data_IF_177016377336
#
_entry.id   IF_177016377336
#
_cell.length_a   1.000
_cell.length_b   1.000
_cell.length_c   1.000
_cell.angle_alpha   90.00
_cell.angle_beta   90.00
_cell.angle_gamma   90.00
#
_symmetry.space_group_name_H-M   'P 1'
#
loop_
_entity.id
_entity.type
_entity.pdbx_description
1 polymer ?
#
# COMPACT_ATOMS: atom_id res chain seq x y z
N UNK A 1 -3.13 22.16 4.85
CA UNK A 1 -1.44 22.85 5.29
C UNK A 1 -0.57 22.72 6.13
N UNK A 2 0.40 23.03 6.25
CA UNK A 2 1.51 23.50 7.26
C UNK A 2 1.32 25.22 7.97
N UNK A 3 1.83 25.55 9.08
CA UNK A 3 1.77 26.26 9.84
C UNK A 3 1.98 28.04 8.52
N UNK A 4 2.66 27.67 7.61
CA UNK A 4 2.88 28.69 6.78
C UNK A 4 2.05 28.84 5.52
N UNK A 5 0.97 27.88 5.38
CA UNK A 5 -0.15 28.05 4.23
C UNK A 5 0.38 26.93 3.15
N UNK A 6 1.50 26.49 3.18
CA UNK A 6 1.66 26.00 1.87
C UNK A 6 1.61 24.12 1.87
N UNK A 7 0.82 23.83 0.77
CA UNK A 7 0.22 22.97 0.64
C UNK A 7 1.34 21.33 0.66
N UNK A 8 0.77 20.68 2.00
CA UNK A 8 2.00 19.54 2.31
C UNK A 8 1.19 18.24 1.99
N UNK A 9 1.79 17.04 1.44
CA UNK A 9 1.56 15.89 1.30
C UNK A 9 0.72 15.10 1.94
N UNK A 10 -0.59 15.17 1.95
CA UNK A 10 -1.50 14.28 2.87
C UNK A 10 -1.01 12.74 2.43
N UNK A 11 -2.02 12.27 3.48
CA UNK A 11 -2.34 10.17 2.89
C UNK A 11 -3.03 10.22 1.82
N UNK A 12 -2.25 8.90 1.30
CA UNK A 12 -3.55 8.40 -0.11
C UNK A 12 -4.81 7.84 0.19
N UNK A 13 -5.95 8.92 -0.59
CA UNK A 13 -7.06 8.23 -0.49
C UNK A 13 -7.51 6.62 -1.25
N UNK A 14 -6.59 6.34 -2.41
CA UNK A 14 -6.51 5.18 -2.83
C UNK A 14 -5.19 4.89 -3.76
N UNK A 15 -4.75 3.61 -4.35
CA UNK A 15 -4.27 3.58 -5.21
C UNK A 15 -4.96 2.47 -5.93
N UNK A 16 -4.98 2.74 -7.30
CA UNK A 16 -5.33 1.58 -8.47
C UNK A 16 -4.44 1.26 -9.23
N UNK A 17 -4.07 -0.34 -9.28
CA UNK A 17 -3.11 -0.56 -10.34
C UNK A 17 -4.06 -1.43 -11.21
N UNK A 18 -3.66 -2.11 -12.10
CA UNK A 18 -3.73 -2.88 -13.23
C UNK A 18 -4.43 -4.52 -12.75
N UNK A 19 -5.65 -4.91 -12.36
CA UNK A 19 -5.85 -6.03 -11.97
C UNK A 19 -6.91 -5.46 -10.57
N UNK A 20 -6.84 -4.32 -10.15
CA UNK A 20 -7.36 -3.82 -9.07
C UNK A 20 -9.14 -3.90 -9.05
N UNK A 21 -9.85 -3.70 -8.16
CA UNK A 21 -11.69 -3.70 -8.03
C UNK A 21 -11.46 -2.49 -7.71
N UNK A 22 -10.92 -2.90 -6.12
CA UNK A 22 -11.20 -1.19 -5.59
C UNK A 22 -11.02 -1.51 -3.92
N UNK A 23 -10.90 -0.64 -3.24
CA UNK A 23 -10.15 -0.69 -1.93
C UNK A 23 -11.71 -0.54 -0.63
N UNK A 24 -11.15 -1.65 -0.05
CA UNK A 24 -12.48 -1.45 1.44
C UNK A 24 -11.77 -1.36 2.64
N UNK A 25 -11.76 -0.28 3.25
CA UNK A 25 -11.49 -0.10 4.64
C UNK A 25 -12.30 -1.53 5.60
N UNK A 26 -11.36 -2.26 6.47
CA UNK A 26 -12.70 -2.77 7.52
C UNK A 26 -13.13 -2.08 8.23
N UNK A 27 -14.19 -3.19 9.04
CA UNK A 27 -14.85 -2.56 10.20
C UNK A 27 -13.73 -2.24 11.25
N UNK A 28 -14.41 -1.11 11.87
CA UNK A 28 -14.11 0.02 12.92
C UNK A 28 -12.53 0.83 12.82
N UNK A 29 -12.60 0.61 11.31
CA UNK A 29 -11.14 1.49 11.03
C UNK A 29 -11.72 2.61 10.26
N UNK A 30 -11.20 3.64 9.64
CA UNK A 30 -11.64 4.78 8.78
C UNK A 30 -9.84 5.75 8.06
N UNK A 31 -10.44 5.63 7.35
CA UNK A 31 -9.61 6.20 6.39
C UNK A 31 -9.67 7.72 6.03
N UNK A 32 -9.60 8.93 7.31
CA UNK A 32 -9.44 10.03 7.56
C UNK A 32 -9.40 10.97 5.91
N UNK A 33 -10.12 11.90 5.38
CA UNK A 33 -9.93 12.62 4.02
C UNK A 33 -9.91 14.34 4.90
N UNK A 34 -8.83 14.89 5.26
CA UNK A 34 -8.77 16.06 6.17
C UNK A 34 -9.81 17.01 5.46
N UNK A 35 -10.54 17.77 6.49
CA UNK A 35 -11.59 19.02 6.03
C UNK A 35 -10.29 20.03 5.16
N UNK A 36 -11.07 20.96 4.14
CA UNK A 36 -9.93 22.05 3.02
C UNK A 36 -8.90 21.21 2.71
N UNK A 37 -8.66 20.29 2.33
CA UNK A 37 -7.50 19.34 1.23
C UNK A 37 -8.11 19.68 0.14
N UNK A 38 -6.88 19.14 -0.43
CA UNK A 38 -6.74 19.05 -2.02
C UNK A 38 -6.35 17.42 -2.44
N UNK A 39 -7.50 17.21 -3.29
CA UNK A 39 -7.31 15.73 -4.12
C UNK A 39 -6.13 15.85 -5.01
N UNK A 40 -5.11 15.30 -4.81
CA UNK A 40 -4.35 15.08 -5.36
C UNK A 40 -3.98 13.86 -6.36
N UNK A 41 -3.78 14.11 -8.00
CA UNK A 41 -4.03 13.27 -9.11
C UNK A 41 -2.61 12.72 -9.70
N UNK A 42 -2.06 11.20 -9.87
CA UNK A 42 -1.24 10.49 -10.83
C UNK A 42 -1.61 9.13 -10.83
N UNK A 43 -1.95 9.92 -12.52
CA UNK A 43 -2.46 9.15 -13.25
C UNK A 43 -0.86 8.47 -14.58
N UNK A 44 -0.72 7.46 -14.09
CA UNK A 44 0.02 6.98 -14.98
C UNK A 44 -0.23 5.59 -16.20
N UNK A 45 -0.08 6.89 -17.25
CA UNK A 45 -0.61 6.19 -18.55
C UNK A 45 0.78 5.02 -19.23
N UNK A 46 0.21 3.51 -19.62
CA UNK A 46 1.09 3.20 -20.39
C UNK A 46 0.62 3.12 -22.00
N UNK A 47 1.80 3.58 -23.25
CA UNK A 47 1.24 3.37 -24.02
C UNK A 47 1.66 2.46 -24.58
N UNK A 48 0.24 1.72 -25.43
CA UNK A 48 0.43 0.62 -26.09
C UNK A 48 0.29 0.43 -27.42
N UNK A 49 0.22 1.98 -27.95
CA UNK A 49 0.48 2.91 -29.37
C UNK A 49 -1.64 2.89 -29.33
N UNK A 50 -2.10 2.55 -28.94
CA UNK A 50 -3.33 3.26 -29.18
C UNK A 50 -4.06 4.86 -28.39
N UNK A 51 -4.49 5.67 -29.33
CA UNK A 51 -5.00 7.13 -28.88
C UNK A 51 -5.82 6.57 -28.27
N UNK A 52 -6.56 7.14 -27.22
CA UNK A 52 -7.92 7.29 -26.39
C UNK A 52 -8.25 8.94 -26.54
N UNK A 53 -9.23 9.29 -27.26
CA UNK A 53 -9.31 10.26 -27.43
C UNK A 53 -10.25 11.00 -26.10
N UNK A 54 -9.88 12.28 -25.63
CA UNK A 54 -10.82 12.69 -23.88
C UNK A 54 -11.16 11.68 -22.69
N UNK A 55 -10.04 11.04 -22.80
CA UNK A 55 -9.51 10.36 -21.54
C UNK A 55 -9.96 10.66 -20.88
N UNK A 56 -11.05 10.37 -19.63
CA UNK A 56 -11.54 10.56 -18.27
C UNK A 56 -11.10 9.53 -17.21
N UNK A 57 -10.15 9.90 -16.32
CA UNK A 57 -10.45 8.88 -14.79
C UNK A 57 -11.48 9.58 -14.11
N UNK A 58 -12.18 8.74 -13.57
CA UNK A 58 -12.61 8.74 -12.32
C UNK A 58 -12.24 7.93 -11.41
N UNK A 59 -12.95 8.54 -9.99
CA UNK A 59 -12.13 7.68 -8.71
C UNK A 59 -14.19 8.07 -8.19
N UNK A 60 -14.32 6.94 -7.32
CA UNK A 60 -15.71 7.12 -6.17
C UNK A 60 -15.14 6.65 -5.06
N UNK A 61 -15.60 7.49 -3.85
CA UNK A 61 -15.58 7.74 -2.62
C UNK A 61 -16.57 7.41 -1.83
N UNK A 62 -16.81 5.99 -1.11
CA UNK A 62 -17.88 5.83 -0.27
C UNK A 62 -17.52 6.26 0.90
N UNK A 63 -18.28 7.56 1.82
CA UNK A 63 -18.11 8.13 2.90
C UNK A 63 -19.52 7.07 3.43
N UNK A 64 -18.75 7.28 5.20
CA UNK A 64 -19.61 6.42 6.31
C UNK A 64 -20.82 7.66 5.85
N UNK A 65 -22.10 7.12 5.96
CA UNK A 65 -23.17 7.75 6.38
C UNK A 65 -23.55 7.54 8.07
N UNK A 66 -25.07 8.45 8.21
CA UNK A 66 -25.61 8.36 9.61
C UNK A 66 -26.12 7.16 9.59
N UNK A 67 -26.42 6.39 9.12
CA UNK A 67 -27.06 5.02 9.09
C UNK A 67 -25.91 4.22 9.48
N UNK A 68 -24.70 4.08 9.14
CA UNK A 68 -23.81 3.37 9.61
C UNK A 68 -23.11 3.52 11.34
N UNK A 69 -23.83 3.72 12.21
CA UNK A 69 -23.81 4.13 13.37
C UNK A 69 -22.28 3.96 13.71
N UNK A 70 -21.10 4.93 12.83
CA UNK A 70 -19.75 5.03 12.67
C UNK A 70 -19.79 6.30 13.53
N UNK A 71 -18.92 5.83 14.37
CA UNK A 71 -18.78 6.62 15.55
C UNK A 71 -16.71 6.74 15.37
N UNK A 72 -16.15 8.19 15.00
CA UNK A 72 -14.72 8.47 14.44
C UNK A 72 -13.85 8.35 15.83
N UNK A 73 -14.26 8.32 16.65
CA UNK A 73 -13.49 8.54 17.84
C UNK A 73 -13.17 7.08 18.35
N UNK A 74 -14.05 6.21 17.59
CA UNK A 74 -13.68 5.12 18.04
C UNK A 74 -13.21 3.87 17.00
N UNK A 75 -12.83 4.35 16.20
CA UNK A 75 -12.12 4.12 14.79
C UNK A 75 -10.68 4.19 15.09
N UNK A 76 -10.21 2.78 14.52
CA UNK A 76 -8.95 2.84 13.82
C UNK A 76 -8.42 3.59 13.13
N UNK A 77 -7.21 4.00 12.69
CA UNK A 77 -6.65 5.18 12.09
C UNK A 77 -6.30 4.01 10.94
N UNK A 78 -6.95 3.99 9.79
CA UNK A 78 -6.34 2.92 8.81
C UNK A 78 -5.53 4.47 7.42
N UNK A 79 -4.46 3.66 6.87
CA UNK A 79 -3.76 4.35 6.22
C UNK A 79 -3.08 3.50 4.71
N UNK A 80 -2.61 4.12 3.95
CA UNK A 80 -2.48 3.33 2.77
C UNK A 80 -0.96 3.98 2.38
N UNK A 81 0.05 2.82 3.14
CA UNK A 81 1.45 3.39 2.55
C UNK A 81 2.23 2.46 1.17
N UNK A 82 3.49 3.01 1.01
CA UNK A 82 4.21 2.59 0.19
C UNK A 82 5.49 2.37 0.85
N UNK A 83 5.93 1.45 1.18
CA UNK A 83 7.32 0.92 1.72
C UNK A 83 8.69 0.53 0.57
N UNK A 84 9.19 1.36 0.38
CA UNK A 84 10.18 1.16 -0.79
C UNK A 84 11.26 -0.22 -0.45
N UNK A 85 11.23 -0.85 -1.22
CA UNK A 85 12.71 -1.78 -1.36
C UNK A 85 14.27 -1.73 -1.69
N UNK A 86 14.48 -0.15 -1.52
CA UNK A 86 15.74 0.27 -0.96
C UNK A 86 15.99 1.36 -0.66
N UNK A 87 16.71 1.76 0.25
CA UNK A 87 16.93 3.42 0.90
C UNK A 87 17.42 4.56 -0.50
N UNK A 88 16.61 3.80 -1.88
CA UNK A 88 16.45 5.36 -2.57
C UNK A 88 17.29 5.14 -3.73
N UNK A 89 18.19 3.84 -4.64
CA UNK A 89 19.12 3.91 -5.20
C UNK A 89 18.48 2.97 -6.68
N UNK A 90 18.89 3.39 -7.59
CA UNK A 90 18.50 2.63 -8.96
C UNK A 90 18.93 1.39 -9.15
N UNK A 91 18.05 0.02 -9.31
CA UNK A 91 18.49 -1.33 -9.48
C UNK A 91 19.05 -1.35 -11.19
N UNK A 92 20.51 -1.66 -10.90
CA UNK A 92 21.18 -2.15 -12.03
C UNK A 92 20.78 -3.91 -11.88
N UNK A 93 19.98 -4.22 -13.12
CA UNK A 93 20.03 -5.27 -13.40
C UNK A 93 20.75 -5.90 -14.99
N UNK A 94 21.85 -6.47 -15.15
CA UNK A 94 22.12 -6.74 -16.43
C UNK A 94 21.07 -7.52 -17.06
N UNK A 95 21.52 -7.54 -18.69
CA UNK A 95 20.80 -8.82 -19.43
C UNK A 95 21.25 -9.97 -18.93
N UNK A 96 19.63 -10.97 -18.67
CA UNK A 96 19.75 -12.20 -18.16
C UNK A 96 20.36 -12.10 -16.74
N UNK A 97 20.35 -10.99 -15.92
CA UNK A 97 21.17 -11.04 -15.29
C UNK A 97 19.55 -11.17 -13.76
N UNK A 98 19.90 -11.35 -12.63
CA UNK A 98 18.88 -11.43 -11.43
C UNK A 98 19.46 -10.48 -10.54
N UNK A 99 18.59 -9.82 -9.38
CA UNK A 99 18.40 -9.14 -8.32
C UNK A 99 17.96 -9.52 -7.45
N UNK A 100 17.94 -9.58 -6.30
CA UNK A 100 17.13 -9.27 -5.17
C UNK A 100 17.49 -7.91 -4.06
N UNK A 101 16.63 -7.43 -3.51
CA UNK A 101 16.38 -6.38 -2.92
C UNK A 101 15.37 -6.67 -1.82
N UNK A 102 15.89 -5.66 -0.99
CA UNK A 102 15.22 -5.56 0.70
C UNK A 102 14.42 -4.45 1.12
N UNK A 103 13.76 -4.12 1.57
CA UNK A 103 12.72 -2.80 2.23
C UNK A 103 12.51 -3.18 3.57
N UNK A 104 12.88 -1.94 4.43
CA UNK A 104 12.96 -2.61 5.77
C UNK A 104 11.90 -1.37 6.25
N UNK A 105 10.72 -1.69 7.39
CA UNK A 105 10.08 -0.53 7.65
C UNK A 105 9.56 -1.07 8.89
N UNK A 106 10.08 -0.42 10.29
CA UNK A 106 9.79 -0.68 11.53
C UNK A 106 9.14 0.53 12.20
N UNK A 107 7.39 0.08 12.81
CA UNK A 107 6.71 1.10 13.84
C UNK A 107 7.18 1.30 15.06
N UNK A 108 6.78 2.23 15.58
CA UNK A 108 6.55 2.46 17.05
C UNK A 108 5.38 2.65 17.86
N UNK A 109 4.24 1.52 17.20
CA UNK A 109 3.45 0.82 17.55
C UNK A 109 2.80 -0.06 16.85
N UNK A 110 1.65 -0.84 17.80
CA UNK A 110 0.91 -1.73 17.27
C UNK A 110 0.43 -1.54 15.95
N UNK A 111 0.52 -2.42 14.96
CA UNK A 111 -0.60 -2.07 13.58
C UNK A 111 -0.88 -3.08 13.13
N UNK A 112 -1.95 -3.16 12.66
CA UNK A 112 -2.81 -4.69 12.21
C UNK A 112 -2.37 -4.15 10.44
N UNK A 113 -2.11 -5.31 9.47
CA UNK A 113 -2.03 -5.39 7.94
C UNK A 113 -3.26 -5.83 7.30
N UNK A 114 -4.10 -4.81 6.94
CA UNK A 114 -5.64 -5.03 6.23
C UNK A 114 -5.24 -5.80 4.54
N UNK A 115 -4.05 -5.20 4.33
CA UNK A 115 -4.31 -6.06 3.01
C UNK A 115 -2.37 -5.71 2.47
N UNK A 116 -1.73 -6.43 1.50
CA UNK A 116 -0.93 -6.26 1.05
C UNK A 116 -0.69 -5.88 -0.63
N UNK A 117 -0.53 -5.03 -1.24
CA UNK A 117 -0.25 -5.24 -2.70
C UNK A 117 1.15 -5.39 -3.02
N UNK A 118 2.16 -6.50 -3.83
CA UNK A 118 3.32 -6.30 -4.29
C UNK A 118 3.43 -5.67 -5.69
N UNK A 119 4.47 -4.71 -5.58
CA UNK A 119 3.88 -3.69 -6.62
C UNK A 119 5.58 -3.81 -7.12
N UNK A 120 5.79 -4.25 -8.72
CA UNK A 120 7.40 -4.62 -9.66
C UNK A 120 6.84 -4.23 -10.43
N UNK A 121 8.01 -3.44 -11.47
CA UNK A 121 7.99 -3.47 -12.94
C UNK A 121 7.79 -4.74 -13.57
N UNK A 122 8.27 -4.75 -15.19
CA UNK A 122 8.48 -5.89 -16.24
C UNK A 122 9.21 -6.95 -15.62
N UNK A 123 9.88 -6.62 -14.86
CA UNK A 123 11.04 -7.71 -14.31
C UNK A 123 10.83 -8.15 -13.22
N UNK A 124 10.20 -7.93 -12.51
CA UNK A 124 9.39 -8.59 -10.96
C UNK A 124 9.10 -10.05 -11.63
N UNK A 125 9.38 -10.86 -10.44
CA UNK A 125 9.07 -12.40 -10.43
C UNK A 125 8.57 -12.63 -9.34
N UNK A 126 9.19 -12.51 -8.06
CA UNK A 126 8.10 -12.36 -7.06
C UNK A 126 8.53 -11.30 -5.52
N UNK A 127 7.51 -11.38 -5.04
CA UNK A 127 7.92 -10.12 -3.93
C UNK A 127 7.08 -11.08 -2.29
N UNK A 128 8.03 -11.27 -1.21
CA UNK A 128 7.74 -11.74 -0.12
C UNK A 128 7.63 -10.23 0.94
N UNK A 129 6.35 -10.38 2.36
CA UNK A 129 6.40 -9.76 3.23
C UNK A 129 6.81 -10.77 4.57
N UNK A 130 8.05 -10.02 5.02
CA UNK A 130 8.73 -11.10 6.32
C UNK A 130 8.46 -9.82 7.48
N UNK A 131 7.93 -10.67 8.42
CA UNK A 131 8.37 -9.60 10.26
C UNK A 131 9.63 -10.19 10.69
N UNK A 132 10.39 -9.57 11.28
CA UNK A 132 11.58 -9.69 12.59
C UNK A 132 11.07 -9.29 13.75
N UNK A 133 10.66 -9.98 14.65
CA UNK A 133 10.62 -9.26 16.30
C UNK A 133 12.10 -8.94 16.70
N UNK A 134 12.46 -8.11 17.30
CA UNK A 134 13.93 -8.06 17.22
C UNK A 134 13.64 -8.38 19.05
N UNK A 135 12.73 -8.22 20.38
CA UNK A 135 12.76 -9.00 21.42
C UNK A 135 13.17 -10.58 21.34
N UNK A 136 12.67 -11.57 20.67
CA UNK A 136 12.73 -13.18 20.49
C UNK A 136 13.59 -13.29 19.25
N UNK A 137 14.03 -12.38 18.53
CA UNK A 137 15.29 -12.77 17.25
C UNK A 137 14.78 -13.16 15.82
N UNK A 138 13.51 -13.68 15.92
CA UNK A 138 12.37 -14.64 15.11
C UNK A 138 12.21 -13.50 13.92
N UNK A 139 11.63 -14.67 12.58
CA UNK A 139 11.56 -14.04 11.72
C UNK A 139 10.47 -14.78 11.10
N UNK A 140 9.25 -13.91 10.44
CA UNK A 140 8.30 -15.19 10.06
C UNK A 140 7.42 -14.23 9.10
N UNK A 141 7.21 -15.36 7.96
CA UNK A 141 6.51 -14.76 6.81
C UNK A 141 5.45 -14.63 6.54
N UNK A 142 4.84 -13.64 6.75
CA UNK A 142 3.50 -12.97 6.69
C UNK A 142 2.77 -13.34 5.48
N UNK A 143 3.46 -13.09 4.17
CA UNK A 143 3.03 -13.50 2.39
C UNK A 143 3.82 -13.80 1.67
N UNK A 144 3.61 -13.92 0.55
CA UNK A 144 4.11 -14.51 -0.58
C UNK A 144 3.54 -14.53 -1.68
N UNK A 145 3.90 -13.38 -2.91
CA UNK A 145 3.46 -13.97 -4.33
C UNK A 145 5.04 -13.93 -5.02
N UNK A 146 4.61 -15.76 -5.22
CA UNK A 146 5.78 -16.07 -5.88
C UNK A 146 6.12 -16.44 -7.16
N UNK A 147 4.51 -16.06 -7.94
CA UNK A 147 4.72 -16.09 -9.53
C UNK A 147 4.15 -14.85 -9.64
N UNK A 148 4.73 -13.66 -9.76
CA UNK A 148 3.69 -12.16 -9.79
C UNK A 148 4.04 -11.79 -11.32
N UNK A 149 2.70 -10.87 -11.53
CA UNK A 149 2.95 -10.39 -12.64
C UNK A 149 2.42 -9.74 -12.94
N UNK A 150 2.76 -8.26 -13.74
CA UNK A 150 2.16 -6.99 -14.12
C UNK A 150 0.62 -7.11 -14.08
N UNK A 151 -0.16 -7.88 -14.92
CA UNK A 151 -1.22 -8.06 -15.20
C UNK A 151 -2.40 -7.78 -14.26
N UNK A 152 -1.41 -9.34 -13.08
CA UNK A 152 -1.91 -9.20 -11.45
C UNK A 152 -1.42 -8.54 -10.55
N UNK A 153 -1.44 -6.73 -10.56
CA UNK A 153 -0.97 -6.10 -9.46
C UNK A 153 -2.08 -5.79 -8.65
N UNK A 154 -3.06 -6.72 -7.90
CA UNK A 154 -3.97 -6.17 -7.16
C UNK A 154 -3.50 -6.08 -5.57
N UNK A 155 -4.22 -5.92 -4.94
CA UNK A 155 -4.07 -5.60 -3.07
C UNK A 155 -4.67 -7.22 -2.70
N UNK A 156 -3.42 -7.99 -2.17
CA UNK A 156 -4.28 -9.24 -1.11
C UNK A 156 -4.83 -8.94 0.05
N UNK A 157 -6.55 -8.46 0.08
CA UNK A 157 -6.72 -8.75 1.35
C UNK A 157 -6.81 -9.80 2.16
N UNK A 158 -6.76 -9.56 3.55
CA UNK A 158 -6.44 -10.43 4.29
C UNK A 158 -7.89 -10.92 4.73
N UNK A 159 -8.00 -12.45 4.89
CA UNK A 159 -9.44 -12.49 5.75
C UNK A 159 -10.12 -11.99 6.99
N UNK A 160 -11.13 -11.79 7.62
CA UNK A 160 -11.63 -10.92 8.56
C UNK A 160 -11.22 -12.25 9.61
N UNK A 161 -10.57 -11.68 10.78
CA UNK A 161 -9.78 -12.49 11.83
C UNK A 161 -8.47 -13.26 11.44
N UNK A 162 -7.95 -13.00 10.39
CA UNK A 162 -6.64 -13.37 9.91
C UNK A 162 -5.96 -12.10 9.74
N UNK A 163 -5.94 -11.09 9.62
CA UNK A 163 -5.39 -10.20 9.82
C UNK A 163 -3.62 -10.16 10.60
N UNK A 164 -2.64 -9.99 9.79
CA UNK A 164 -1.57 -9.88 10.56
C UNK A 164 -1.10 -8.68 11.76
N UNK A 165 -1.18 -8.98 13.05
CA UNK A 165 -0.92 -7.79 14.00
C UNK A 165 0.44 -8.24 14.20
N UNK A 166 0.91 -6.69 13.93
CA UNK A 166 2.56 -6.29 13.93
C UNK A 166 2.68 -5.60 15.58
N UNK A 167 3.60 -6.49 16.32
CA UNK A 167 3.62 -5.72 18.05
C UNK A 167 4.69 -4.58 17.39
N UNK A 168 4.86 -3.35 18.02
CA UNK A 168 5.86 -2.64 18.33
C UNK A 168 7.17 -2.68 18.33
N UNK A 169 8.33 -1.93 17.81
CA UNK A 169 9.51 -2.45 17.22
C UNK A 169 9.60 -3.67 16.27
N UNK A 170 8.66 -4.30 15.79
CA UNK A 170 8.68 -5.23 14.86
C UNK A 170 9.16 -4.88 13.57
N UNK A 171 9.65 -5.53 13.12
CA UNK A 171 10.66 -4.65 11.30
C UNK A 171 9.83 -5.47 10.38
N UNK A 172 9.40 -5.01 9.31
CA UNK A 172 8.77 -5.60 7.82
C UNK A 172 9.62 -5.56 6.91
N UNK A 173 10.27 -6.55 6.63
CA UNK A 173 10.87 -6.77 5.75
C UNK A 173 10.62 -6.95 4.18
N UNK A 174 10.42 -6.19 3.46
CA UNK A 174 9.89 -6.90 2.03
C UNK A 174 11.52 -7.47 1.14
N UNK A 175 10.61 -8.61 0.55
CA UNK A 175 12.10 -8.61 -0.58
C UNK A 175 11.75 -9.02 -1.98
N UNK A 176 12.04 -8.82 -2.88
CA UNK A 176 11.66 -8.89 -4.02
C UNK A 176 13.17 -9.24 -5.15
#
# INVERSE_FOLDING_TARGET
MDDDGEWVRGDRLSKFAFGKLGEKVPEGACRKVPANSKVGWSIHYYPDGNAVPNDQVSVGIWYHDDEDEFVEEESYRQDLRSYNLSSGGDYLIPPHGKLMTQGFHSFDHPVRIDSWQPHLHLRGVAMSMETYDPNIGRREMLSQASNWNAGWNHSHTYEDGYQPLIPANTTIILTA
#
